data_IF_382878554224
#
_entry.id   IF_382878554224
#
_cell.length_a   1.000
_cell.length_b   1.000
_cell.length_c   1.000
_cell.angle_alpha   90.00
_cell.angle_beta   90.00
_cell.angle_gamma   90.00
#
_symmetry.space_group_name_H-M   'P 1'
#
loop_
_entity.id
_entity.type
_entity.pdbx_description
1 polymer ?
#
# COMPACT_ATOMS: atom_id res chain seq x y z
N UNK A 1 -7.65 -4.76 34.32
CA UNK A 1 -6.56 -5.99 33.96
C UNK A 1 -7.69 -6.95 34.58
N UNK A 2 -8.09 -7.61 33.71
CA UNK A 2 -8.52 -9.24 34.35
C UNK A 2 -7.31 -10.07 34.77
N UNK A 3 -7.11 -10.77 35.66
CA UNK A 3 -6.37 -11.44 36.34
C UNK A 3 -6.49 -12.39 35.24
N UNK A 4 -4.50 -12.97 34.60
CA UNK A 4 -5.07 -14.36 33.61
C UNK A 4 -5.60 -15.55 34.70
N UNK A 5 -6.59 -15.81 34.15
CA UNK A 5 -6.83 -17.22 34.50
C UNK A 5 -5.96 -18.43 34.19
N UNK A 6 -6.04 -19.04 35.41
CA UNK A 6 -5.02 -20.22 35.59
C UNK A 6 -4.11 -21.03 34.71
N UNK A 7 -5.60 -21.50 33.73
CA UNK A 7 -5.96 -21.90 32.47
C UNK A 7 -5.63 -21.34 31.26
N UNK A 8 -5.95 -22.45 30.23
CA UNK A 8 -5.99 -21.43 28.84
C UNK A 8 -6.99 -21.86 28.04
N UNK A 9 -7.74 -22.92 28.41
CA UNK A 9 -8.64 -23.73 27.81
C UNK A 9 -10.14 -24.03 28.66
N UNK A 10 -11.20 -23.38 28.28
CA UNK A 10 -12.90 -23.10 28.75
C UNK A 10 -13.31 -24.25 27.82
N UNK A 11 -13.33 -25.49 28.08
CA UNK A 11 -14.16 -25.93 26.83
C UNK A 11 -15.49 -26.27 27.65
N UNK A 12 -16.65 -26.13 26.58
CA UNK A 12 -18.17 -26.45 26.91
C UNK A 12 -18.02 -27.74 27.26
N UNK A 13 -19.25 -28.17 27.85
CA UNK A 13 -18.97 -29.30 28.61
C UNK A 13 -19.42 -30.54 27.48
N UNK A 14 -20.26 -30.39 26.46
CA UNK A 14 -20.29 -30.91 25.54
C UNK A 14 -18.77 -31.21 24.44
N UNK A 15 -17.73 -30.78 25.43
CA UNK A 15 -16.44 -31.08 24.61
C UNK A 15 -15.37 -31.47 25.79
N UNK A 16 -15.84 -31.92 26.69
CA UNK A 16 -15.18 -32.60 27.71
C UNK A 16 -14.14 -33.66 27.65
N UNK A 17 -14.13 -34.36 27.15
CA UNK A 17 -13.71 -35.15 26.23
C UNK A 17 -11.98 -34.59 25.79
N UNK A 18 -11.97 -33.41 25.24
CA UNK A 18 -11.00 -32.61 24.79
C UNK A 18 -10.31 -32.08 25.73
N UNK A 19 -10.47 -31.97 26.99
CA UNK A 19 -10.27 -31.82 28.36
C UNK A 19 -9.43 -32.33 28.90
N UNK A 20 -8.82 -33.85 28.15
CA UNK A 20 -7.73 -34.74 29.13
C UNK A 20 -6.72 -34.84 29.16
N UNK A 21 -5.80 -34.01 30.38
CA UNK A 21 -5.04 -33.69 30.72
C UNK A 21 -3.22 -33.81 29.58
N UNK A 22 -4.20 -35.35 29.61
CA UNK A 22 -2.97 -35.91 28.44
C UNK A 22 -3.05 -35.56 26.95
N UNK A 23 -3.49 -34.63 26.38
CA UNK A 23 -3.96 -33.60 25.10
C UNK A 23 -3.40 -32.35 25.68
N UNK A 24 -4.22 -31.62 26.69
CA UNK A 24 -3.81 -30.09 26.60
C UNK A 24 -2.36 -29.56 27.66
N UNK A 25 -1.94 -30.51 28.47
CA UNK A 25 -1.31 -30.27 29.67
C UNK A 25 -0.02 -29.63 29.01
N UNK A 26 0.41 -30.21 27.87
CA UNK A 26 1.73 -29.77 27.19
C UNK A 26 1.39 -28.09 26.67
N UNK A 27 0.33 -27.94 26.30
CA UNK A 27 -0.08 -26.44 25.38
C UNK A 27 -0.34 -26.12 26.63
N UNK A 28 -0.79 -26.64 27.81
CA UNK A 28 -1.17 -25.64 29.35
C UNK A 28 -0.03 -24.83 29.93
N UNK A 29 1.17 -25.99 29.73
CA UNK A 29 2.62 -25.34 29.87
C UNK A 29 2.90 -24.40 29.25
N UNK A 30 2.96 -24.48 28.21
CA UNK A 30 3.45 -23.49 27.01
C UNK A 30 2.52 -21.97 26.89
N UNK A 31 1.35 -21.91 27.11
CA UNK A 31 0.14 -20.94 27.41
C UNK A 31 0.80 -20.17 28.71
N UNK A 32 1.16 -21.09 30.16
CA UNK A 32 1.75 -20.39 30.77
C UNK A 32 3.09 -19.61 30.57
N UNK A 33 4.44 -20.11 30.16
CA UNK A 33 5.25 -19.77 29.28
C UNK A 33 5.29 -18.42 28.80
N UNK A 34 4.11 -18.34 27.74
CA UNK A 34 3.40 -17.08 26.82
C UNK A 34 3.19 -16.07 27.83
N UNK A 35 2.13 -16.92 28.97
CA UNK A 35 1.51 -15.68 29.28
C UNK A 35 2.61 -14.86 30.19
N UNK A 36 3.65 -15.63 30.94
CA UNK A 36 4.75 -14.56 31.39
C UNK A 36 5.30 -13.82 30.57
N UNK A 37 6.07 -14.09 29.55
CA UNK A 37 6.58 -13.43 28.58
C UNK A 37 6.05 -12.38 28.03
N UNK A 38 4.85 -12.44 28.10
CA UNK A 38 3.89 -11.03 27.67
C UNK A 38 3.49 -10.46 28.75
N UNK A 39 3.47 -10.84 30.02
CA UNK A 39 3.48 -9.61 31.08
C UNK A 39 4.98 -9.09 31.20
N UNK A 40 5.85 -9.82 30.98
CA UNK A 40 7.53 -9.34 31.04
C UNK A 40 7.60 -8.05 30.00
N UNK A 41 6.86 -8.39 28.78
CA UNK A 41 7.47 -7.59 27.47
C UNK A 41 6.21 -6.42 27.86
N UNK A 42 5.35 -6.48 28.09
CA UNK A 42 4.44 -5.06 28.52
C UNK A 42 4.98 -4.18 29.42
N UNK A 43 5.15 -4.58 30.86
CA UNK A 43 5.95 -4.40 31.42
C UNK A 43 7.42 -3.51 30.97
N UNK A 44 8.39 -4.20 30.38
CA UNK A 44 9.45 -3.45 29.68
C UNK A 44 8.64 -2.32 28.33
N UNK A 45 8.34 -2.34 27.83
CA UNK A 45 8.02 -1.80 26.85
C UNK A 45 7.11 -0.86 27.60
N UNK A 46 6.43 -0.67 28.75
CA UNK A 46 5.60 0.27 28.91
C UNK A 46 6.83 1.14 29.97
N UNK A 47 7.74 0.97 30.54
CA UNK A 47 8.99 1.42 31.42
C UNK A 47 9.69 2.11 30.04
N UNK A 48 10.24 1.64 28.98
CA UNK A 48 10.54 2.34 27.72
C UNK A 48 10.15 3.25 27.00
N UNK A 49 8.63 3.09 27.05
CA UNK A 49 8.12 4.37 26.73
C UNK A 49 7.97 5.53 27.00
N UNK A 50 7.76 4.93 28.51
CA UNK A 50 7.51 6.11 29.44
C UNK A 50 9.18 6.86 29.56
N UNK A 51 10.37 6.41 29.42
CA UNK A 51 11.05 6.90 29.73
C UNK A 51 11.51 7.78 28.60
N UNK A 52 11.36 7.42 27.45
CA UNK A 52 11.07 7.80 26.13
C UNK A 52 9.95 9.49 26.38
N UNK A 53 9.37 9.29 26.58
CA UNK A 53 8.53 10.19 27.00
C UNK A 53 9.26 11.42 27.73
N UNK A 54 9.87 10.75 28.70
CA UNK A 54 10.33 11.54 29.86
C UNK A 54 11.70 12.10 29.07
N UNK A 55 12.34 11.66 28.51
CA UNK A 55 13.56 12.09 27.97
C UNK A 55 13.21 14.14 27.36
N UNK A 56 14.50 14.68 26.96
CA UNK A 56 14.30 16.12 26.92
C UNK A 56 14.10 15.32 25.15
N UNK A 57 13.19 16.59 24.48
CA UNK A 57 12.56 16.55 22.91
C UNK A 57 13.94 17.26 22.10
N UNK A 58 15.21 16.94 22.04
CA UNK A 58 15.96 17.65 21.39
C UNK A 58 15.83 18.54 20.29
N UNK A 59 16.75 19.15 19.65
CA UNK A 59 16.25 19.74 18.26
C UNK A 59 16.47 19.33 17.10
N UNK A 60 15.46 19.61 15.80
CA UNK A 60 15.60 18.45 14.58
C UNK A 60 15.42 17.31 14.73
N UNK A 61 16.69 16.55 14.14
CA UNK A 61 16.83 15.05 13.93
C UNK A 61 16.78 14.56 15.16
N UNK A 62 16.65 14.67 16.30
CA UNK A 62 16.34 14.03 17.46
C UNK A 62 15.33 13.93 18.20
N UNK A 63 14.46 15.30 18.05
CA UNK A 63 12.93 15.31 18.07
C UNK A 63 12.04 14.19 17.39
N UNK A 64 12.52 14.10 16.03
CA UNK A 64 11.62 12.97 14.73
C UNK A 64 12.27 11.62 15.32
N UNK A 65 13.78 11.23 15.51
CA UNK A 65 13.69 10.15 15.96
C UNK A 65 13.60 9.58 17.04
N UNK A 66 12.74 10.59 18.08
CA UNK A 66 12.55 10.08 19.21
C UNK A 66 10.99 10.05 19.19
N UNK A 67 10.07 10.68 18.58
CA UNK A 67 8.61 11.09 18.26
C UNK A 67 8.44 9.80 17.40
N UNK A 68 9.65 9.16 16.85
CA UNK A 68 9.45 7.92 15.90
C UNK A 68 9.38 6.48 16.86
N UNK A 69 10.62 6.80 17.47
CA UNK A 69 10.44 5.72 18.78
C UNK A 69 9.06 5.61 19.77
N UNK A 70 8.94 6.58 19.89
CA UNK A 70 7.66 6.96 20.84
C UNK A 70 6.30 5.92 20.32
N UNK A 71 6.09 6.46 18.87
CA UNK A 71 5.45 5.89 17.85
C UNK A 71 5.32 4.18 18.01
N UNK A 72 6.26 3.92 17.49
CA UNK A 72 6.87 2.41 17.61
C UNK A 72 6.32 1.48 18.84
N UNK A 73 7.04 2.15 19.64
CA UNK A 73 6.42 1.52 20.77
C UNK A 73 5.02 1.89 21.36
N UNK A 74 4.68 2.44 21.68
CA UNK A 74 3.03 2.66 21.65
C UNK A 74 2.37 1.51 20.13
N UNK A 75 2.65 1.57 19.60
CA UNK A 75 1.81 0.49 18.67
C UNK A 75 2.48 -1.06 18.92
N UNK A 76 3.00 -1.28 19.50
CA UNK A 76 3.29 -2.24 19.85
C UNK A 76 3.53 -2.77 21.06
N UNK A 77 3.25 -1.97 21.95
CA UNK A 77 2.47 -2.22 23.00
C UNK A 77 0.85 -2.05 23.10
N UNK A 78 0.30 -1.46 22.23
CA UNK A 78 -1.13 -1.70 21.75
C UNK A 78 -1.19 -3.07 21.10
N UNK A 79 -0.63 -3.65 20.65
CA UNK A 79 -1.03 -4.52 19.65
C UNK A 79 -0.86 -5.95 20.82
N UNK A 80 0.17 -6.01 21.93
CA UNK A 80 0.33 -6.71 22.85
C UNK A 80 -0.32 -6.57 24.01
N UNK A 81 -1.46 -5.46 24.12
CA UNK A 81 -2.29 -5.04 25.27
C UNK A 81 -3.91 -5.77 24.63
N UNK A 82 -3.95 -5.71 23.63
CA UNK A 82 -5.23 -6.26 22.86
C UNK A 82 -5.39 -7.67 22.45
N UNK A 83 -4.04 -8.37 22.54
CA UNK A 83 -3.85 -9.87 22.23
C UNK A 83 -2.97 -10.68 23.51
N UNK A 84 -4.40 -11.17 23.75
CA UNK A 84 -3.21 -11.97 25.47
C UNK A 84 -2.81 -12.96 24.89
N UNK A 85 -3.29 -14.20 25.42
CA UNK A 85 -2.76 -15.56 25.23
C UNK A 85 -3.79 -16.01 23.31
N UNK A 86 -4.34 -15.39 22.93
CA UNK A 86 -4.93 -15.16 21.77
C UNK A 86 -3.98 -14.69 20.42
N UNK A 87 -2.82 -14.14 20.94
CA UNK A 87 -1.64 -13.96 19.78
C UNK A 87 -1.68 -15.42 19.77
N UNK A 88 -1.82 -16.56 19.96
CA UNK A 88 -1.36 -17.98 19.46
C UNK A 88 -2.68 -18.39 18.43
N UNK A 89 -2.42 -18.69 17.52
CA UNK A 89 -3.03 -19.24 16.81
C UNK A 89 -3.51 -20.59 16.53
N UNK A 90 -2.22 -21.40 17.09
CA UNK A 90 -1.90 -22.61 16.89
C UNK A 90 -0.89 -23.34 16.96
N UNK A 91 -0.48 -24.97 16.75
CA UNK A 91 0.89 -25.41 16.67
C UNK A 91 0.91 -26.47 15.49
N UNK A 92 2.13 -26.45 15.36
CA UNK A 92 2.83 -27.32 14.13
C UNK A 92 3.85 -28.37 14.67
N UNK A 93 3.60 -29.95 14.10
CA UNK A 93 4.36 -30.93 14.36
C UNK A 93 5.41 -31.28 13.26
N UNK A 94 6.20 -31.50 12.92
CA UNK A 94 7.22 -32.07 11.89
C UNK A 94 7.36 -33.44 12.08
N UNK A 95 7.45 -33.50 10.40
CA UNK A 95 7.44 -35.20 10.19
C UNK A 95 8.60 -35.25 11.07
N UNK A 96 10.14 -34.66 11.33
CA UNK A 96 11.07 -34.95 11.69
C UNK A 96 11.40 -35.08 13.03
N UNK A 97 10.22 -35.22 13.83
CA UNK A 97 10.12 -35.70 15.29
C UNK A 97 10.61 -34.40 16.10
N UNK A 98 10.67 -33.06 15.52
CA UNK A 98 10.97 -32.16 16.04
C UNK A 98 9.74 -31.36 16.75
N UNK A 99 9.95 -30.79 18.50
CA UNK A 99 9.39 -30.74 18.99
C UNK A 99 8.31 -29.53 18.51
N UNK A 100 7.10 -29.40 19.15
CA UNK A 100 5.86 -28.38 18.56
C UNK A 100 6.37 -26.65 18.15
N UNK A 101 5.74 -26.79 16.96
CA UNK A 101 6.19 -24.81 16.91
C UNK A 101 4.95 -24.31 16.95
N UNK A 102 4.81 -23.52 17.72
CA UNK A 102 3.77 -22.43 17.89
C UNK A 102 3.05 -21.24 16.94
N UNK A 103 2.21 -21.12 15.92
CA UNK A 103 2.25 -19.78 15.21
C UNK A 103 1.18 -18.91 15.76
N UNK A 104 1.87 -17.36 15.63
CA UNK A 104 1.45 -16.86 16.39
C UNK A 104 1.10 -15.39 15.47
N UNK A 105 0.24 -14.25 15.86
CA UNK A 105 -0.03 -13.29 15.19
C UNK A 105 1.12 -11.93 15.22
N UNK A 106 2.02 -12.61 16.05
CA UNK A 106 3.45 -12.19 16.37
C UNK A 106 4.52 -13.10 16.85
N UNK A 107 5.76 -12.72 16.36
CA UNK A 107 6.74 -13.35 16.81
C UNK A 107 6.54 -12.59 18.39
N UNK A 108 7.52 -14.16 19.61
CA UNK A 108 7.53 -13.94 20.64
C UNK A 108 8.63 -14.83 21.33
N UNK A 109 9.66 -13.89 21.65
CA UNK A 109 10.45 -14.60 22.24
C UNK A 109 10.74 -14.26 23.73
N UNK A 110 11.25 -15.69 24.72
CA UNK A 110 11.54 -15.15 26.27
C UNK A 110 13.12 -14.52 26.17
N UNK A 111 12.98 -13.75 27.19
CA UNK A 111 14.21 -13.42 27.95
C UNK A 111 15.58 -14.55 27.75
N UNK A 112 15.23 -15.93 28.03
CA UNK A 112 16.54 -16.56 27.32
C UNK A 112 16.76 -16.58 26.12
N UNK A 113 16.10 -16.08 25.38
CA UNK A 113 16.28 -16.39 23.73
C UNK A 113 15.45 -17.46 23.40
N UNK A 114 14.37 -18.18 23.61
CA UNK A 114 13.75 -19.09 23.45
C UNK A 114 12.62 -18.50 22.97
N UNK A 115 12.35 -19.16 21.65
CA UNK A 115 11.30 -18.56 20.67
C UNK A 115 9.53 -19.41 21.23
N UNK A 116 9.31 -18.59 21.62
CA UNK A 116 7.60 -19.08 22.23
C UNK A 116 6.79 -19.35 21.08
N UNK A 117 6.73 -18.27 20.24
CA UNK A 117 5.50 -17.74 18.84
C UNK A 117 6.21 -17.68 17.82
N UNK A 118 5.95 -18.13 16.80
CA UNK A 118 6.23 -17.61 15.85
C UNK A 118 5.57 -17.00 14.70
N UNK A 119 6.00 -15.35 14.08
CA UNK A 119 5.21 -14.71 13.32
C UNK A 119 4.57 -16.03 12.41
N UNK A 120 3.30 -15.68 11.84
CA UNK A 120 2.83 -16.28 11.20
C UNK A 120 3.03 -15.53 9.76
N UNK A 121 4.18 -14.55 9.54
CA UNK A 121 4.43 -13.87 8.18
C UNK A 121 5.93 -14.54 8.00
N UNK A 122 5.78 -15.31 8.62
CA UNK A 122 7.67 -16.07 8.09
C UNK A 122 7.49 -16.80 7.48
N UNK A 123 8.39 -17.03 6.80
CA UNK A 123 8.44 -18.87 5.86
C UNK A 123 8.03 -20.26 6.89
N UNK A 124 8.63 -19.92 8.01
CA UNK A 124 8.52 -21.19 9.00
C UNK A 124 7.16 -21.22 9.42
N UNK A 125 6.09 -20.27 9.38
CA UNK A 125 4.70 -20.69 9.49
C UNK A 125 4.00 -20.91 8.27
N UNK A 126 4.49 -21.25 7.20
CA UNK A 126 3.94 -21.42 5.88
C UNK A 126 3.31 -22.99 5.93
N UNK A 127 3.99 -24.01 6.19
CA UNK A 127 3.27 -24.89 6.23
C UNK A 127 2.33 -25.23 7.36
N UNK A 128 1.72 -24.36 8.17
CA UNK A 128 0.76 -24.01 9.50
C UNK A 128 -0.56 -24.06 8.45
N UNK A 129 -0.29 -22.87 7.30
CA UNK A 129 -1.62 -22.86 6.73
C UNK A 129 -1.65 -23.18 5.26
N UNK A 130 -0.87 -23.61 4.55
CA UNK A 130 -0.51 -24.27 3.45
C UNK A 130 -0.86 -25.81 3.22
N UNK A 131 -0.62 -26.28 4.40
CA UNK A 131 -0.43 -27.95 4.42
C UNK A 131 -1.56 -28.37 3.83
N UNK A 132 -1.82 -29.50 3.11
CA UNK A 132 -3.40 -30.55 2.79
C UNK A 132 -3.12 -31.76 3.49
N UNK A 133 -3.70 -32.48 3.18
CA UNK A 133 -3.61 -34.32 2.55
C UNK A 133 -2.97 -34.61 1.98
N UNK A 134 -2.73 -33.85 0.73
CA UNK A 134 -2.32 -34.06 -0.86
C UNK A 134 -0.69 -33.40 -0.81
N UNK A 135 -0.61 -31.90 0.00
CA UNK A 135 0.88 -31.81 -0.13
C UNK A 135 1.23 -31.38 1.37
N UNK A 136 1.48 -32.61 2.68
CA UNK A 136 1.81 -32.09 4.17
C UNK A 136 2.66 -30.90 4.30
N UNK A 137 3.81 -30.70 3.50
CA UNK A 137 4.55 -29.69 3.70
C UNK A 137 5.64 -30.30 5.04
N UNK A 138 5.84 -31.34 5.09
CA UNK A 138 6.64 -31.81 6.21
C UNK A 138 6.12 -31.92 7.55
N UNK A 139 4.68 -31.77 7.44
CA UNK A 139 3.76 -31.98 8.59
C UNK A 139 3.47 -33.18 9.35
N UNK A 140 3.44 -33.39 10.36
CA UNK A 140 3.02 -34.54 10.61
C UNK A 140 1.95 -34.44 11.11
N UNK A 141 1.45 -33.32 12.06
CA UNK A 141 -0.31 -32.82 12.67
C UNK A 141 0.07 -31.33 12.38
N UNK A 142 -1.11 -30.70 12.53
CA UNK A 142 -1.16 -29.46 13.62
C UNK A 142 -2.60 -29.18 14.32
N UNK A 143 -2.49 -28.31 14.98
CA UNK A 143 -3.31 -28.23 16.16
C UNK A 143 -4.28 -26.53 16.03
N UNK A 144 -5.20 -26.15 15.75
CA UNK A 144 -5.33 -24.90 16.01
C UNK A 144 -6.76 -24.54 17.06
N UNK A 145 -6.95 -23.19 17.54
CA UNK A 145 -6.78 -23.36 18.34
C UNK A 145 -8.40 -22.16 18.17
N UNK A 146 -9.94 -22.11 18.86
CA UNK A 146 -10.47 -20.77 19.06
C UNK A 146 -10.41 -20.36 20.40
N UNK A 147 -9.96 -18.96 20.11
CA UNK A 147 -10.30 -18.23 20.98
C UNK A 147 -11.80 -17.53 21.26
N UNK A 148 -12.26 -17.61 22.70
CA UNK A 148 -13.33 -17.29 23.23
C UNK A 148 -12.82 -15.90 24.71
N UNK A 149 -13.17 -15.07 24.65
CA UNK A 149 -12.79 -14.10 25.82
C UNK A 149 -11.59 -14.37 26.59
N UNK A 150 -10.47 -14.70 25.46
CA UNK A 150 -9.10 -15.02 25.72
C UNK A 150 -8.42 -16.15 26.30
N UNK A 151 -10.19 -17.34 26.39
CA UNK A 151 -9.42 -18.54 26.67
C UNK A 151 -10.19 -19.12 25.23
N UNK A 152 -9.32 -20.49 25.33
CA UNK A 152 -9.48 -21.51 24.08
C UNK A 152 -10.99 -22.78 24.53
N UNK A 153 -11.86 -22.16 23.70
CA UNK A 153 -13.60 -22.58 23.69
C UNK A 153 -13.59 -23.94 22.51
N UNK A 154 -12.48 -24.24 21.68
CA UNK A 154 -12.52 -25.18 21.06
C UNK A 154 -11.22 -25.35 20.67
N UNK A 155 -10.69 -26.57 19.92
CA UNK A 155 -9.82 -27.22 19.25
C UNK A 155 -9.46 -28.07 18.59
N UNK A 156 -8.73 -28.15 17.32
CA UNK A 156 -9.08 -29.35 16.23
C UNK A 156 -7.59 -29.86 15.69
N UNK A 157 -7.20 -30.88 16.06
CA UNK A 157 -6.76 -31.43 15.78
C UNK A 157 -6.47 -32.28 13.90
N UNK A 158 -5.36 -31.83 13.00
CA UNK A 158 -5.25 -32.46 11.05
C UNK A 158 -3.99 -33.26 11.62
N UNK A 159 -4.17 -34.33 10.94
CA UNK A 159 -2.44 -35.39 10.93
C UNK A 159 -2.52 -35.77 9.69
N UNK A 160 -1.37 -35.59 9.07
CA UNK A 160 -1.16 -35.49 7.53
C UNK A 160 -0.14 -37.21 7.36
N UNK A 161 -0.06 -37.54 8.55
CA UNK A 161 0.86 -39.07 8.37
C UNK A 161 0.09 -40.15 8.51
N UNK A 162 0.31 -41.45 8.09
CA UNK A 162 -1.43 -42.21 8.16
C UNK A 162 -0.33 -43.28 9.68
N UNK A 163 0.71 -43.29 9.65
CA UNK A 163 1.39 -43.72 10.92
C UNK A 163 0.93 -42.79 12.49
N UNK A 164 0.42 -41.70 12.36
CA UNK A 164 -0.10 -40.95 13.43
C UNK A 164 -1.40 -41.03 13.82
N UNK A 165 -2.00 -41.85 12.95
CA UNK A 165 -3.52 -41.54 13.28
C UNK A 165 -4.03 -42.22 14.76
N UNK A 166 -2.87 -43.22 15.14
CA UNK A 166 -3.22 -44.14 16.62
C UNK A 166 -3.63 -43.53 17.69
N UNK A 167 -2.62 -42.06 17.74
CA UNK A 167 -2.86 -41.33 19.11
C UNK A 167 -3.42 -39.62 19.18
N UNK A 168 -4.69 -39.59 18.24
CA UNK A 168 -5.29 -38.40 18.49
C UNK A 168 -6.80 -38.58 17.99
N UNK A 169 -7.58 -38.32 19.07
CA UNK A 169 -9.11 -38.81 19.19
C UNK A 169 -9.47 -38.13 18.68
N UNK A 170 -9.04 -36.84 18.42
CA UNK A 170 -9.85 -35.52 18.06
C UNK A 170 -9.62 -34.74 16.57
N UNK A 171 -9.60 -36.19 15.81
CA UNK A 171 -9.88 -35.68 14.28
C UNK A 171 -11.56 -36.04 13.61
N UNK A 172 -11.51 -34.03 13.57
CA UNK A 172 -12.72 -33.76 12.83
C UNK A 172 -12.17 -32.97 11.47
N UNK A 173 -12.24 -34.09 10.81
CA UNK A 173 -11.90 -33.82 9.09
C UNK A 173 -13.06 -32.77 8.66
N UNK A 174 -14.05 -32.34 9.40
CA UNK A 174 -14.98 -31.79 9.13
C UNK A 174 -15.73 -30.13 9.76
N UNK A 175 -15.09 -29.91 10.84
CA UNK A 175 -15.22 -29.04 11.49
C UNK A 175 -14.57 -27.22 11.44
N UNK A 176 -13.16 -27.42 10.75
CA UNK A 176 -12.90 -26.42 10.31
C UNK A 176 -13.44 -25.70 9.18
N UNK A 177 -14.56 -26.02 8.26
CA UNK A 177 -15.64 -25.45 7.41
C UNK A 177 -16.85 -25.12 7.84
N UNK A 178 -16.82 -26.07 8.87
CA UNK A 178 -18.49 -25.56 9.45
C UNK A 178 -18.41 -24.49 11.05
N UNK A 179 -17.25 -24.45 11.22
CA UNK A 179 -17.20 -23.24 12.15
C UNK A 179 -17.31 -22.14 11.87
N UNK A 180 -16.59 -21.60 10.38
CA UNK A 180 -16.51 -20.50 9.74
C UNK A 180 -17.91 -20.34 9.27
N UNK A 181 -18.86 -21.34 9.10
CA UNK A 181 -20.41 -20.64 8.83
C UNK A 181 -21.31 -19.76 9.71
N UNK A 182 -20.74 -20.34 11.36
CA UNK A 182 -21.43 -20.15 12.03
C UNK A 182 -21.43 -18.49 13.37
N UNK A 183 -20.28 -17.62 12.74
CA UNK A 183 -20.00 -16.85 13.05
C UNK A 183 -20.88 -15.35 13.23
N UNK A 184 -21.86 -14.68 14.25
CA UNK A 184 -22.27 -14.20 13.89
C UNK A 184 -21.69 -12.59 13.23
N UNK A 185 -22.19 -11.81 12.07
CA UNK A 185 -21.70 -11.01 11.70
C UNK A 185 -21.48 -10.08 12.72
N UNK A 186 -20.31 -9.23 13.01
CA UNK A 186 -19.58 -8.30 13.64
C UNK A 186 -19.78 -7.04 13.32
N UNK A 187 -19.79 -6.08 13.82
CA UNK A 187 -19.85 -4.32 12.95
C UNK A 187 -18.69 -4.50 12.59
N UNK A 188 -17.25 -5.11 13.54
CA UNK A 188 -16.13 -4.84 12.51
C UNK A 188 -15.85 -6.05 12.08
N UNK A 189 -15.08 -5.97 10.77
CA UNK A 189 -14.19 -7.34 10.67
C UNK A 189 -12.92 -8.28 11.86
N UNK A 190 -13.58 -9.22 12.43
CA UNK A 190 -13.16 -10.13 13.28
C UNK A 190 -11.66 -10.83 12.70
N UNK A 191 -11.13 -11.13 13.54
CA UNK A 191 -9.72 -11.87 13.02
C UNK A 191 -9.86 -13.12 12.05
N UNK A 192 -9.96 -13.39 10.67
CA UNK A 192 -10.26 -14.79 9.89
C UNK A 192 -8.49 -15.32 9.90
N UNK A 193 -7.58 -14.79 10.39
CA UNK A 193 -6.56 -15.75 10.49
C UNK A 193 -6.27 -16.73 10.72
N UNK A 194 -6.76 -17.47 11.60
CA UNK A 194 -7.13 -18.61 12.22
C UNK A 194 -7.57 -19.53 10.66
N UNK A 195 -8.94 -18.92 10.29
CA UNK A 195 -9.47 -19.69 9.51
C UNK A 195 -9.10 -19.78 7.88
N UNK A 196 -7.80 -18.95 7.36
CA UNK A 196 -7.23 -19.04 6.45
C UNK A 196 -6.79 -20.19 5.69
N UNK A 197 -7.69 -20.87 4.82
CA UNK A 197 -7.40 -21.40 3.87
C UNK A 197 -6.04 -21.95 2.89
N UNK A 198 -5.60 -23.54 2.44
CA UNK A 198 -4.65 -23.25 1.81
C UNK A 198 -3.99 -22.44 0.60
N UNK A 199 -5.29 -22.50 -0.25
CA UNK A 199 -5.23 -21.40 -1.82
C UNK A 199 -5.24 -20.22 -1.45
N UNK A 200 -6.20 -19.52 -0.07
CA UNK A 200 -6.17 -18.25 0.67
C UNK A 200 -4.75 -17.88 1.01
N UNK A 201 -4.01 -18.90 1.73
CA UNK A 201 -2.23 -18.61 2.14
C UNK A 201 -1.70 -18.32 0.78
N UNK A 202 -1.90 -19.14 -0.23
CA UNK A 202 -0.75 -19.15 -1.52
C UNK A 202 -0.94 -17.95 -2.22
N UNK A 203 -2.67 -17.47 -2.40
CA UNK A 203 -2.80 -15.51 -2.47
C UNK A 203 -2.28 -14.99 -1.74
N UNK A 204 -1.83 -14.70 -0.34
CA UNK A 204 -1.27 -14.14 0.42
C UNK A 204 0.25 -14.10 0.44
N UNK A 205 1.06 -14.98 0.52
CA UNK A 205 2.13 -15.65 -0.18
C UNK A 205 3.10 -15.57 -1.34
N UNK A 206 2.10 -15.28 -2.25
CA UNK A 206 2.21 -14.79 -3.63
C UNK A 206 3.48 -13.82 -4.06
N UNK A 207 4.60 -13.70 -4.57
CA UNK A 207 5.35 -12.67 -4.73
C UNK A 207 4.70 -11.32 -5.36
N UNK A 208 5.48 -10.17 -4.92
CA UNK A 208 5.12 -9.01 -4.96
C UNK A 208 5.16 -8.73 -6.42
N UNK A 209 5.92 -9.25 -7.33
CA UNK A 209 6.20 -9.15 -8.69
C UNK A 209 5.08 -9.27 -9.88
N UNK A 210 4.75 -8.17 -10.70
CA UNK A 210 3.52 -7.75 -11.55
C UNK A 210 2.06 -7.92 -10.58
N UNK A 211 0.83 -7.70 -11.63
CA UNK A 211 -0.11 -7.57 -10.87
C UNK A 211 -0.95 -8.90 -10.92
N UNK A 212 -1.07 -9.16 -9.61
CA UNK A 212 -2.17 -10.54 -9.28
C UNK A 212 -3.55 -10.22 -9.25
N UNK A 213 -4.85 -10.74 -10.01
CA UNK A 213 -5.71 -10.40 -9.96
C UNK A 213 -6.84 -11.50 -9.31
N UNK A 214 -7.08 -11.34 -7.76
CA UNK A 214 -7.76 -12.16 -7.26
C UNK A 214 -9.38 -11.97 -7.33
N UNK A 215 -10.31 -13.17 -8.20
CA UNK A 215 -11.02 -13.57 -8.37
C UNK A 215 -11.93 -14.23 -7.50
N UNK A 216 -13.11 -14.15 -7.35
CA UNK A 216 -13.92 -15.67 -6.13
C UNK A 216 -15.30 -14.91 -6.10
N UNK A 217 -16.19 -16.16 -5.58
CA UNK A 217 -17.57 -15.71 -4.94
C UNK A 217 -17.86 -14.59 -4.01
N UNK A 218 -19.38 -14.16 -3.88
CA UNK A 218 -19.43 -13.51 -2.89
C UNK A 218 -18.68 -14.39 -1.54
N UNK A 219 -18.86 -13.93 -0.33
CA UNK A 219 -17.91 -14.44 0.70
C UNK A 219 -16.92 -15.13 1.02
N UNK A 220 -15.91 -15.40 0.00
CA UNK A 220 -14.99 -15.89 -0.09
C UNK A 220 -13.49 -15.14 0.65
N UNK A 221 -13.73 -14.22 1.10
CA UNK A 221 -12.80 -14.02 1.71
C UNK A 221 -12.12 -12.59 1.20
N UNK A 222 -12.12 -12.61 0.18
CA UNK A 222 -11.39 -11.38 -0.58
C UNK A 222 -10.30 -10.34 -0.28
N UNK A 223 -11.12 -9.64 0.51
CA UNK A 223 -11.21 -8.31 1.02
C UNK A 223 -9.58 -8.95 2.48
N UNK A 224 -10.31 -9.85 3.15
CA UNK A 224 -9.19 -10.56 4.41
C UNK A 224 -7.68 -10.96 3.51
N UNK A 225 -8.23 -11.34 2.30
CA UNK A 225 -6.77 -11.84 1.50
C UNK A 225 -6.01 -11.24 1.56
N UNK A 226 -6.82 -9.64 0.75
CA UNK A 226 -5.94 -8.46 0.13
C UNK A 226 -5.45 -7.70 1.41
N UNK A 227 -5.87 -7.72 2.47
CA UNK A 227 -5.15 -6.99 3.72
C UNK A 227 -4.07 -7.96 4.40
N UNK A 228 -4.47 -9.53 4.66
CA UNK A 228 -3.23 -9.92 4.98
C UNK A 228 -1.90 -10.04 3.80
N UNK A 229 -2.40 -10.36 2.98
CA UNK A 229 -1.14 -10.20 1.52
C UNK A 229 -0.50 -8.64 2.01
N UNK A 230 -1.08 -7.71 2.00
CA UNK A 230 -0.06 -6.06 2.30
C UNK A 230 0.26 -6.81 3.34
N UNK A 231 0.12 -7.00 4.93
CA UNK A 231 0.76 -6.95 5.85
C UNK A 231 2.37 -8.27 5.77
N UNK A 232 1.98 -9.32 5.00
CA UNK A 232 2.84 -10.33 4.87
C UNK A 232 3.90 -9.80 3.32
N UNK A 233 3.48 -9.25 3.11
CA UNK A 233 4.35 -8.56 1.50
C UNK A 233 5.32 -7.46 2.41
N UNK A 234 4.71 -6.40 3.06
CA UNK A 234 5.33 -5.36 4.24
C UNK A 234 6.04 -6.12 5.19
N UNK A 235 6.08 -7.42 5.63
CA UNK A 235 7.32 -8.21 6.65
C UNK A 235 8.06 -9.16 5.62
N UNK A 236 7.69 -9.59 4.10
CA UNK A 236 8.43 -9.91 3.75
C UNK A 236 9.44 -9.66 2.23
N UNK A 237 9.09 -8.45 1.86
CA UNK A 237 9.61 -7.74 0.60
C UNK A 237 10.21 -6.72 1.54
N UNK A 238 11.98 -6.64 1.43
CA UNK A 238 12.66 -5.30 1.86
C UNK A 238 12.46 -4.26 0.63
N UNK A 239 11.59 -4.25 0.03
CA UNK A 239 11.19 -3.24 -0.93
C UNK A 239 10.08 -2.28 -0.23
N UNK A 240 9.34 -2.67 0.22
CA UNK A 240 8.07 -2.33 0.89
C UNK A 240 8.55 -1.59 2.04
N UNK A 241 9.81 -1.69 2.64
CA UNK A 241 10.07 -1.17 3.95
C UNK A 241 10.27 0.25 3.87
N UNK A 242 10.37 0.92 5.04
CA UNK A 242 10.09 2.06 6.05
C UNK A 242 11.08 3.37 5.12
N UNK A 243 11.84 2.80 4.37
CA UNK A 243 12.30 4.02 3.62
C UNK A 243 12.44 4.11 1.52
N UNK A 244 11.99 3.00 1.15
CA UNK A 244 11.56 2.65 -0.17
C UNK A 244 10.61 3.11 -0.93
N UNK A 245 9.46 2.47 -0.14
CA UNK A 245 7.76 2.08 -0.65
C UNK A 245 6.90 1.61 0.73
N UNK A 246 5.77 2.26 0.45
CA UNK A 246 4.56 1.86 0.99
C UNK A 246 3.34 1.27 0.36
N UNK A 247 2.42 0.32 1.06
CA UNK A 247 1.70 -0.13 0.69
C UNK A 247 0.12 0.81 0.38
N UNK A 248 -0.23 1.20 -1.16
CA UNK A 248 -1.52 1.77 -1.11
C UNK A 248 -2.80 1.01 -1.24
N UNK A 249 -3.79 1.01 -0.24
CA UNK A 249 -5.01 0.49 -0.25
C UNK A 249 -5.88 1.23 -0.76
N UNK A 250 -6.45 0.83 -2.08
CA UNK A 250 -8.19 1.86 -2.57
C UNK A 250 -8.91 1.00 -2.34
N UNK A 251 -9.76 1.85 -1.97
CA UNK A 251 -11.28 1.14 -1.27
C UNK A 251 -12.03 1.98 -2.26
N UNK A 252 -13.91 1.33 -2.25
CA UNK A 252 -14.69 1.89 -3.16
C UNK A 252 -15.35 3.06 -1.97
N UNK A 253 -15.09 3.37 -1.10
CA UNK A 253 -15.70 4.36 0.16
C UNK A 253 -15.74 4.11 1.06
N UNK A 254 -15.62 5.43 1.83
CA UNK A 254 -15.33 5.91 3.23
C UNK A 254 -15.55 4.73 4.37
N UNK A 255 -16.84 4.08 4.28
CA UNK A 255 -17.20 3.32 5.16
C UNK A 255 -16.59 1.62 5.02
N UNK A 256 -16.67 1.43 4.12
CA UNK A 256 -15.51 0.40 4.03
C UNK A 256 -14.00 0.34 4.22
N UNK A 257 -13.64 1.59 3.87
CA UNK A 257 -12.38 2.00 4.64
C UNK A 257 -12.46 1.67 5.83
N UNK A 258 -13.45 2.15 6.69
CA UNK A 258 -13.40 2.45 7.95
C UNK A 258 -13.59 0.80 8.34
N UNK A 259 -14.07 -0.28 8.02
CA UNK A 259 -14.81 -1.30 8.22
C UNK A 259 -13.28 -2.40 8.31
N UNK A 260 -12.08 -1.95 6.97
CA UNK A 260 -10.79 -2.43 7.50
C UNK A 260 -9.47 -1.51 7.86
N UNK A 261 -10.03 -0.83 7.95
CA UNK A 261 -9.05 0.06 9.08
C UNK A 261 -8.77 -0.23 10.22
N UNK A 262 -9.17 -1.23 10.88
CA UNK A 262 -9.11 -1.80 12.16
C UNK A 262 -7.96 -3.21 12.25
N UNK A 263 -7.77 -3.56 10.79
CA UNK A 263 -7.04 -4.62 10.77
C UNK A 263 -5.69 -4.71 10.48
N UNK A 264 -5.47 -4.09 9.67
CA UNK A 264 -4.26 -3.53 9.13
C UNK A 264 -3.07 -3.10 10.16
N UNK A 265 -3.30 -2.08 11.05
CA UNK A 265 -3.26 -1.37 12.27
C UNK A 265 -2.83 -2.43 13.41
N UNK A 266 -3.69 -3.32 13.64
CA UNK A 266 -3.63 -4.71 14.45
C UNK A 266 -2.59 -5.80 13.95
N UNK A 267 -2.43 -5.70 12.49
CA UNK A 267 -1.33 -6.48 12.32
C UNK A 267 0.11 -5.65 11.93
N UNK A 268 0.16 -4.83 13.01
CA UNK A 268 1.57 -3.72 13.29
C UNK A 268 2.00 -2.91 12.13
N UNK A 269 1.01 -2.69 10.95
CA UNK A 269 1.67 -2.09 10.06
C UNK A 269 1.20 -0.71 9.62
N UNK A 270 2.06 0.34 9.72
CA UNK A 270 2.20 1.52 9.68
C UNK A 270 2.45 2.23 8.23
N UNK A 271 2.91 0.97 7.41
CA UNK A 271 2.98 1.61 6.16
C UNK A 271 2.25 1.29 5.10
N UNK A 272 0.77 1.28 5.65
CA UNK A 272 -0.31 0.95 4.68
C UNK A 272 -1.06 2.76 4.38
N UNK A 273 -1.09 3.35 3.63
CA UNK A 273 -1.89 4.10 3.45
C UNK A 273 -3.62 3.57 2.77
N UNK A 274 -4.39 4.04 3.43
CA UNK A 274 -5.86 3.82 3.01
C UNK A 274 -6.43 4.89 2.24
N UNK A 275 -7.26 5.23 1.39
CA UNK A 275 -7.83 5.99 0.37
C UNK A 275 -8.62 5.37 -0.29
N UNK A 276 -9.92 6.22 -0.47
CA UNK A 276 -10.40 6.24 -2.01
C UNK A 276 -10.36 7.03 -3.11
N UNK A 277 -10.82 6.49 -4.21
CA UNK A 277 -10.29 6.93 -5.69
C UNK A 277 -10.52 8.44 -5.31
N UNK A 278 -10.98 9.22 -5.21
CA UNK A 278 -11.34 10.74 -4.37
C UNK A 278 -10.36 11.29 -4.05
N UNK A 279 -9.72 10.34 -3.26
CA UNK A 279 -8.28 10.92 -2.45
C UNK A 279 -7.10 11.38 -3.19
N UNK A 280 -7.22 10.25 -4.15
CA UNK A 280 -5.69 10.73 -5.17
C UNK A 280 -5.11 12.34 -5.63
N UNK A 281 -6.44 12.74 -5.59
CA UNK A 281 -6.25 13.98 -6.01
C UNK A 281 -6.89 15.16 -5.43
N UNK A 282 -6.21 16.56 -5.09
CA UNK A 282 -6.84 17.53 -4.52
C UNK A 282 -8.23 17.85 -4.75
N UNK A 283 -8.87 17.83 -6.27
CA UNK A 283 -9.61 18.19 -6.40
C UNK A 283 -11.42 17.20 -5.94
N UNK A 284 -10.92 15.70 -5.65
CA UNK A 284 -11.94 14.56 -5.38
C UNK A 284 -12.78 15.18 -4.32
N UNK A 285 -11.77 15.70 -3.10
CA UNK A 285 -12.41 16.60 -1.80
C UNK A 285 -14.47 17.20 -2.53
N UNK A 286 -14.21 18.07 -3.56
CA UNK A 286 -15.61 18.68 -4.56
C UNK A 286 -16.03 18.26 -5.61
N UNK A 287 -15.50 17.08 -6.42
CA UNK A 287 -16.21 16.05 -6.72
C UNK A 287 -17.21 15.71 -6.58
N UNK A 288 -18.72 16.16 -7.55
CA UNK A 288 -19.72 15.06 -7.53
C UNK A 288 -19.79 13.94 -7.97
N UNK A 289 -20.88 13.42 -8.32
CA UNK A 289 -21.23 12.37 -9.34
C UNK A 289 -21.19 12.87 -10.56
N UNK A 290 -20.58 12.20 -11.58
CA UNK A 290 -21.02 12.54 -12.99
C UNK A 290 -22.59 11.66 -13.30
N UNK A 291 -23.63 12.81 -13.87
CA UNK A 291 -24.81 12.58 -13.94
C UNK A 291 -25.60 11.99 -15.30
N UNK A 292 -24.29 12.38 -16.29
CA UNK A 292 -24.46 11.59 -17.62
C UNK A 292 -24.05 10.75 -17.75
N UNK A 293 -24.10 9.00 -17.94
CA UNK A 293 -23.27 7.77 -17.67
C UNK A 293 -22.57 7.60 -19.02
N UNK A 294 -23.13 8.43 -20.63
CA UNK A 294 -22.38 8.60 -21.38
C UNK A 294 -21.51 9.48 -21.33
N UNK A 295 -21.15 10.61 -21.00
CA UNK A 295 -20.12 11.72 -20.65
C UNK A 295 -18.98 10.63 -19.32
N UNK A 296 -19.51 9.69 -18.43
CA UNK A 296 -19.31 8.76 -17.22
C UNK A 296 -18.24 8.14 -17.95
N UNK A 297 -18.81 7.24 -19.14
CA UNK A 297 -18.66 6.13 -19.81
C UNK A 297 -17.20 6.72 -20.64
N UNK A 298 -17.44 7.71 -21.51
CA UNK A 298 -15.99 9.01 -22.72
C UNK A 298 -15.09 8.95 -21.91
N UNK A 299 -15.28 9.53 -20.62
CA UNK A 299 -14.18 10.14 -19.46
C UNK A 299 -13.60 9.01 -19.21
N UNK A 300 -14.15 7.80 -18.83
CA UNK A 300 -13.68 6.14 -18.55
C UNK A 300 -12.51 5.78 -19.37
N UNK A 301 -12.70 6.43 -20.77
CA UNK A 301 -11.63 5.66 -21.85
C UNK A 301 -10.66 5.84 -22.08
N UNK A 302 -9.58 5.12 -21.96
CA UNK A 302 -7.64 5.65 -22.23
C UNK A 302 -8.09 6.46 -23.23
N UNK A 303 -8.78 6.41 -24.37
CA UNK A 303 -8.72 7.61 -25.39
C UNK A 303 -8.89 9.02 -24.99
N UNK A 304 -9.23 9.55 -23.80
CA UNK A 304 -9.50 10.77 -23.35
C UNK A 304 -8.05 11.14 -22.61
N UNK A 305 -7.31 9.88 -21.53
CA UNK A 305 -6.20 10.00 -20.95
C UNK A 305 -5.53 10.37 -22.19
N UNK A 306 -5.13 9.86 -23.48
CA UNK A 306 -4.32 9.90 -24.54
C UNK A 306 -4.86 11.73 -25.28
N UNK A 307 -5.73 12.08 -24.69
CA UNK A 307 -6.35 13.08 -25.13
C UNK A 307 -5.43 14.30 -24.50
N UNK A 308 -5.14 13.96 -22.96
CA UNK A 308 -4.50 14.75 -22.30
C UNK A 308 -2.97 15.09 -22.63
N UNK A 309 -2.29 13.99 -23.43
CA UNK A 309 -1.13 14.05 -23.64
C UNK A 309 -0.89 14.80 -24.71
N UNK A 310 -2.01 14.85 -26.17
CA UNK A 310 -2.24 15.64 -27.05
C UNK A 310 -2.11 17.53 -26.61
N UNK A 311 -3.41 17.77 -25.77
CA UNK A 311 -3.40 18.94 -24.83
C UNK A 311 -2.28 19.59 -24.23
N UNK A 312 -1.20 18.22 -23.61
CA UNK A 312 -0.37 19.00 -22.92
C UNK A 312 1.20 19.70 -24.31
N UNK A 313 0.88 18.41 -25.40
CA UNK A 313 1.95 19.06 -26.39
C UNK A 313 1.56 20.55 -27.17
N UNK A 314 0.46 20.75 -26.96
CA UNK A 314 -0.11 22.02 -27.71
C UNK A 314 0.62 23.21 -27.39
N UNK A 315 1.30 22.85 -25.78
CA UNK A 315 1.71 24.05 -25.20
C UNK A 315 3.69 23.75 -25.61
N UNK A 316 3.84 22.96 -26.28
CA UNK A 316 5.36 22.37 -26.23
C UNK A 316 5.46 23.16 -27.81
N UNK A 317 4.90 23.90 -28.26
CA UNK A 317 5.36 24.49 -30.00
C UNK A 317 6.81 25.20 -30.23
N UNK A 318 7.56 25.07 -30.25
CA UNK A 318 8.46 25.60 -30.71
C UNK A 318 8.42 26.46 -32.02
N UNK A 319 9.46 28.13 -31.60
CA UNK A 319 8.99 29.15 -32.09
C UNK A 319 9.39 28.47 -33.86
N UNK A 320 8.74 29.59 -34.84
CA UNK A 320 9.00 28.66 -36.25
C UNK A 320 9.86 29.87 -37.22
N UNK A 321 9.72 31.37 -36.26
CA UNK A 321 10.56 32.57 -36.24
C UNK A 321 11.54 32.71 -35.90
N UNK A 322 12.74 33.02 -36.94
CA UNK A 322 14.42 33.27 -36.04
C UNK A 322 14.27 34.49 -35.27
N UNK A 323 15.22 34.42 -34.59
CA UNK A 323 14.95 35.90 -33.74
C UNK A 323 16.68 36.01 -33.46
N UNK A 324 16.92 37.45 -32.99
CA UNK A 324 18.49 37.51 -32.59
C UNK A 324 18.56 37.32 -30.98
N UNK A 325 19.20 36.95 -30.57
CA UNK A 325 19.63 37.19 -28.85
C UNK A 325 21.11 38.20 -29.11
N UNK A 326 20.57 39.35 -28.65
CA UNK A 326 22.18 40.55 -28.17
C UNK A 326 22.36 40.44 -27.14
N UNK A 327 23.66 40.25 -27.15
CA UNK A 327 25.15 40.33 -25.79
C UNK A 327 25.48 40.95 -25.46
N UNK A 328 26.49 41.78 -24.57
CA UNK A 328 27.19 42.35 -25.00
C UNK A 328 28.23 42.39 -25.49
N UNK A 329 28.41 41.30 -25.88
CA UNK A 329 29.87 40.34 -27.06
C UNK A 329 29.16 40.31 -28.36
N UNK A 330 28.32 39.59 -28.76
CA UNK A 330 27.86 39.34 -29.98
C UNK A 330 26.31 39.44 -30.11
N UNK A 331 25.92 39.43 -31.38
CA UNK A 331 24.45 39.16 -31.84
C UNK A 331 24.34 37.55 -32.30
N UNK A 332 23.61 36.40 -31.85
CA UNK A 332 23.65 35.40 -31.63
C UNK A 332 22.34 34.85 -32.78
N UNK A 333 22.00 34.52 -33.83
CA UNK A 333 20.91 34.16 -34.17
C UNK A 333 20.64 32.59 -33.60
N UNK A 334 19.25 32.47 -33.21
CA UNK A 334 18.59 31.39 -32.97
C UNK A 334 17.68 31.21 -33.77
N UNK A 335 17.29 30.07 -34.83
CA UNK A 335 16.59 29.36 -35.56
C UNK A 335 15.64 28.23 -34.88
N UNK A 336 15.15 27.96 -36.13
CA UNK A 336 13.42 26.89 -35.32
C UNK A 336 14.14 25.47 -35.40
N UNK A 337 15.79 25.47 -36.04
CA UNK A 337 16.33 24.24 -35.22
C UNK A 337 17.12 24.09 -34.12
N UNK A 338 17.35 25.24 -33.80
CA UNK A 338 17.78 25.40 -32.32
C UNK A 338 17.00 25.37 -31.23
N UNK A 339 15.80 25.56 -31.47
CA UNK A 339 14.41 25.32 -30.72
C UNK A 339 13.94 24.24 -30.95
N UNK A 340 14.05 23.13 -31.91
CA UNK A 340 13.96 21.89 -31.88
C UNK A 340 14.53 21.11 -31.19
N UNK A 341 16.20 21.06 -31.18
CA UNK A 341 17.66 20.91 -30.63
C UNK A 341 16.89 20.83 -29.05
N UNK A 342 16.70 21.96 -28.34
CA UNK A 342 16.44 22.46 -27.22
C UNK A 342 15.05 21.58 -26.88
N UNK A 343 14.08 21.83 -27.63
CA UNK A 343 12.90 20.66 -27.27
C UNK A 343 13.04 19.34 -26.93
N UNK A 344 13.53 18.84 -27.65
CA UNK A 344 14.26 17.31 -27.96
C UNK A 344 15.14 16.86 -26.45
N UNK A 345 15.55 17.70 -26.01
CA UNK A 345 15.68 17.23 -24.49
C UNK A 345 15.24 17.05 -23.41
N UNK A 346 13.51 17.06 -23.21
CA UNK A 346 13.14 16.81 -22.77
C UNK A 346 12.81 15.46 -23.21
N UNK A 347 13.11 14.44 -22.01
CA UNK A 347 13.27 13.18 -22.67
C UNK A 347 11.37 12.48 -22.44
N UNK A 348 11.71 11.37 -22.89
CA UNK A 348 10.35 10.66 -23.68
C UNK A 348 9.39 10.75 -21.94
N UNK A 349 8.19 11.00 -21.62
CA UNK A 349 7.80 10.82 -20.46
C UNK A 349 8.25 11.68 -19.60
N UNK A 350 8.90 13.01 -19.28
CA UNK A 350 9.10 14.08 -18.29
C UNK A 350 8.18 14.45 -18.46
N UNK A 351 7.40 14.67 -16.80
CA UNK A 351 6.67 16.18 -17.01
C UNK A 351 6.78 17.57 -17.62
N UNK A 352 5.70 17.90 -18.00
CA UNK A 352 5.86 19.28 -18.86
C UNK A 352 6.45 20.39 -17.87
N UNK A 353 6.12 20.27 -16.75
CA UNK A 353 6.59 21.57 -15.76
C UNK A 353 8.06 21.68 -15.27
N UNK A 354 8.51 20.33 -15.07
CA UNK A 354 9.33 19.48 -14.69
C UNK A 354 10.60 19.59 -15.77
N UNK A 355 10.26 19.58 -17.46
CA UNK A 355 11.49 19.58 -18.35
C UNK A 355 11.45 20.76 -18.55
N UNK A 356 11.15 21.57 -18.20
CA UNK A 356 11.48 23.19 -18.83
C UNK A 356 12.17 24.14 -18.17
N UNK A 357 13.18 23.51 -16.90
CA UNK A 357 14.34 23.77 -16.51
C UNK A 357 15.98 23.25 -17.39
N UNK A 358 15.60 21.78 -17.98
CA UNK A 358 16.24 21.06 -18.71
C UNK A 358 16.26 21.93 -20.32
N UNK A 359 14.90 22.06 -20.66
CA UNK A 359 15.09 22.42 -22.11
C UNK A 359 15.26 24.09 -22.03
N UNK A 360 15.49 24.49 -20.61
CA UNK A 360 15.97 26.00 -20.92
C UNK A 360 17.49 26.21 -20.98
N UNK A 361 17.90 25.21 -20.55
CA UNK A 361 19.40 25.02 -20.09
C UNK A 361 19.87 24.49 -21.09
N UNK A 362 19.75 23.53 -21.80
CA UNK A 362 19.76 23.25 -23.34
C UNK A 362 19.88 24.57 -24.34
N UNK A 363 18.84 24.91 -24.14
CA UNK A 363 18.66 26.00 -25.33
C UNK A 363 19.92 26.92 -24.91
N UNK A 364 20.43 27.56 -23.76
CA UNK A 364 21.34 28.58 -23.26
C UNK A 364 22.28 27.41 -23.71
N UNK A 365 22.75 26.37 -23.83
CA UNK A 365 23.86 25.25 -24.39
C UNK A 365 24.44 25.66 -26.43
N UNK A 366 22.82 25.43 -26.32
CA UNK A 366 22.71 25.54 -27.99
C UNK A 366 23.22 26.85 -28.72
N UNK A 367 23.01 28.42 -27.69
CA UNK A 367 23.16 29.62 -27.92
C UNK A 367 24.88 29.41 -27.62
N UNK A 368 25.27 29.05 -26.60
CA UNK A 368 26.61 29.49 -25.78
C UNK A 368 27.15 28.66 -27.18
N UNK A 369 26.83 27.19 -28.21
CA UNK A 369 27.91 26.52 -29.18
C UNK A 369 28.14 27.28 -29.25
N UNK A 370 26.96 28.33 -30.71
CA UNK A 370 27.47 29.21 -31.35
C UNK A 370 27.89 30.25 -31.28
N UNK A 371 28.55 30.82 -29.97
CA UNK A 371 29.24 32.03 -29.94
C UNK A 371 31.11 31.63 -30.18
N UNK A 372 31.59 32.19 -31.03
CA UNK A 372 32.88 32.27 -31.66
C UNK A 372 33.74 32.91 -30.42
N UNK A 373 33.57 34.06 -29.14
CA UNK A 373 34.04 34.70 -29.19
C UNK A 373 35.07 34.23 -27.77
N UNK A 374 36.11 34.79 -27.33
CA UNK A 374 37.18 34.59 -26.25
C UNK A 374 36.22 34.73 -24.97
N UNK A 375 34.59 35.03 -24.71
CA UNK A 375 34.17 35.56 -23.64
C UNK A 375 34.21 33.99 -22.30
N UNK A 376 34.42 34.01 -21.49
CA UNK A 376 33.74 32.95 -20.47
C UNK A 376 32.87 31.94 -20.56
N UNK A 377 32.71 30.72 -20.79
CA UNK A 377 31.25 30.21 -20.90
C UNK A 377 29.94 31.02 -19.77
N UNK A 378 30.16 30.44 -18.57
CA UNK A 378 29.58 31.26 -17.74
C UNK A 378 29.20 32.65 -17.29
N UNK A 379 30.03 33.50 -17.85
CA UNK A 379 29.70 34.89 -18.39
C UNK A 379 28.51 35.17 -19.73
N UNK A 380 29.10 34.11 -20.37
CA UNK A 380 27.71 34.22 -21.52
C UNK A 380 26.60 33.36 -21.23
N UNK A 381 26.64 32.61 -20.81
CA UNK A 381 25.22 31.83 -20.04
C UNK A 381 24.30 32.89 -19.17
N UNK A 382 24.95 33.59 -18.67
CA UNK A 382 24.75 34.58 -17.06
C UNK A 382 24.01 35.72 -17.97
N UNK A 383 24.74 36.07 -19.14
CA UNK A 383 23.83 37.43 -20.63
C UNK A 383 22.69 36.41 -20.44
N UNK A 384 23.05 35.36 -21.66
CA UNK A 384 21.73 34.86 -22.39
C UNK A 384 20.47 34.67 -21.48
N UNK A 385 20.74 33.88 -19.97
CA UNK A 385 19.98 33.97 -19.36
C UNK A 385 19.12 35.05 -18.70
N UNK A 386 19.65 36.19 -19.05
CA UNK A 386 18.63 37.66 -18.42
C UNK A 386 18.43 38.03 -19.56
N UNK A 387 18.26 37.75 -20.57
CA UNK A 387 17.59 38.33 -21.96
C UNK A 387 16.55 38.18 -21.96
N UNK A 388 15.63 39.23 -21.92
CA UNK A 388 14.34 39.32 -21.84
C UNK A 388 13.38 39.15 -22.80
N UNK A 389 14.12 39.63 -24.16
CA UNK A 389 13.37 38.82 -25.56
C UNK A 389 13.31 37.22 -25.64
N UNK A 390 14.47 36.30 -25.05
CA UNK A 390 14.71 35.27 -25.40
C UNK A 390 14.04 34.52 -24.00
N UNK A 391 13.96 34.82 -22.88
CA UNK A 391 12.56 34.49 -22.44
C UNK A 391 11.51 35.29 -22.02
N UNK A 392 11.17 35.98 -22.76
CA UNK A 392 9.94 35.85 -23.18
C UNK A 392 9.16 35.28 -24.35
N UNK A 393 10.13 34.84 -25.21
CA UNK A 393 9.60 33.57 -26.76
C UNK A 393 9.67 32.40 -25.73
N UNK A 394 10.76 31.83 -24.77
CA UNK A 394 10.40 30.45 -24.01
C UNK A 394 9.39 30.39 -23.13
N UNK A 395 9.06 31.56 -22.44
CA UNK A 395 7.67 31.64 -21.47
C UNK A 395 6.20 31.63 -22.66
N UNK A 396 6.27 31.54 -23.79
CA UNK A 396 5.06 31.89 -24.53
C UNK A 396 5.60 30.54 -25.63
N UNK A 397 6.66 29.95 -25.85
CA UNK A 397 6.55 28.45 -26.41
C UNK A 397 6.52 27.06 -25.29
N UNK A 398 6.91 27.67 -24.11
CA UNK A 398 6.58 26.89 -23.25
C UNK A 398 5.99 27.06 -21.70
N UNK A 399 4.96 27.12 -21.76
CA UNK A 399 4.31 28.18 -20.88
C UNK A 399 4.02 27.44 -19.21
N UNK A 400 4.16 27.69 -18.15
CA UNK A 400 3.73 26.84 -16.94
C UNK A 400 2.05 26.67 -17.16
N UNK A 401 1.88 25.05 -17.14
CA UNK A 401 0.46 24.70 -16.88
C UNK A 401 0.28 24.07 -15.57
N UNK A 402 -1.28 24.61 -15.13
CA UNK A 402 -1.99 23.68 -14.51
C UNK A 402 -2.74 22.50 -14.68
N UNK A 403 -2.62 21.69 -14.24
CA UNK A 403 -3.83 20.51 -14.78
C UNK A 403 -5.05 20.78 -14.52
N UNK A 404 -5.56 21.31 -13.66
CA UNK A 404 -7.13 22.17 -13.95
C UNK A 404 -7.87 22.87 -14.62
N UNK A 405 -6.37 23.72 -15.03
CA UNK A 405 -7.11 24.42 -16.40
C UNK A 405 -6.89 23.77 -17.51
N UNK A 406 -5.52 23.48 -17.88
CA UNK A 406 -5.34 22.34 -19.09
C UNK A 406 -7.21 21.58 -19.78
N UNK A 407 -7.39 21.22 -18.14
CA UNK A 407 -8.38 19.92 -18.35
C UNK A 407 -9.55 20.33 -18.40
N UNK A 408 -10.20 21.79 -17.59
CA UNK A 408 -11.21 22.88 -17.92
C UNK A 408 -11.30 23.53 -19.18
N UNK A 409 -10.19 23.68 -19.71
CA UNK A 409 -10.12 24.48 -21.29
C UNK A 409 -10.73 23.28 -21.99
N UNK A 410 -10.25 21.93 -21.66
CA UNK A 410 -11.14 20.59 -22.70
C UNK A 410 -12.63 20.92 -22.60
N UNK A 411 -13.21 21.16 -21.52
CA UNK A 411 -14.30 21.36 -21.27
C UNK A 411 -15.13 22.12 -21.71
N UNK A 412 -14.66 23.83 -21.75
CA UNK A 412 -15.02 24.81 -22.20
C UNK A 412 -15.27 24.91 -23.69
N UNK A 413 -14.01 24.60 -24.54
CA UNK A 413 -13.77 25.17 -25.73
C UNK A 413 -14.04 23.99 -26.85
N UNK A 414 -15.11 23.51 -27.59
CA UNK A 414 -15.45 22.15 -28.56
C UNK A 414 -14.05 22.25 -29.63
N UNK A 415 -13.66 23.28 -29.76
CA UNK A 415 -12.44 23.81 -30.87
C UNK A 415 -11.32 22.76 -30.33
N UNK A 416 -10.91 23.03 -29.10
CA UNK A 416 -9.62 22.08 -28.43
C UNK A 416 -10.20 21.08 -28.00
N UNK A 417 -10.84 20.69 -27.67
CA UNK A 417 -11.20 19.04 -27.38
C UNK A 417 -10.93 18.27 -28.76
N UNK A 418 -11.87 19.05 -29.58
CA UNK A 418 -11.74 18.01 -30.86
C UNK A 418 -10.16 18.09 -31.70
N UNK A 419 -9.36 19.06 -31.14
CA UNK A 419 -8.26 19.07 -31.59
C UNK A 419 -7.10 17.77 -31.05
N UNK A 420 -7.55 18.13 -29.78
CA UNK A 420 -6.96 16.90 -28.88
C UNK A 420 -7.37 15.64 -28.61
N UNK A 421 -8.57 15.57 -29.07
CA UNK A 421 -9.96 13.99 -29.55
C UNK A 421 -10.23 14.21 -30.70
N UNK A 422 -9.65 13.88 -31.82
CA UNK A 422 -10.48 14.12 -33.01
C UNK A 422 -11.48 13.28 -33.34
N UNK A 423 -11.34 11.99 -32.80
CA UNK A 423 -12.28 10.31 -32.78
C UNK A 423 -13.43 10.72 -32.67
N UNK A 424 -13.77 11.59 -31.76
CA UNK A 424 -14.79 11.91 -30.56
C UNK A 424 -16.14 12.77 -31.88
N UNK A 425 -17.02 11.95 -31.84
CA UNK A 425 -18.27 12.45 -32.72
C UNK A 425 -18.82 13.87 -32.04
N UNK A 426 -19.20 14.69 -32.89
CA UNK A 426 -19.66 16.16 -32.73
C UNK A 426 -20.53 15.88 -31.27
N UNK A 427 -21.38 15.18 -31.24
CA UNK A 427 -22.45 14.88 -30.20
C UNK A 427 -21.91 14.70 -28.55
N UNK A 428 -20.54 13.96 -28.98
CA UNK A 428 -20.18 13.48 -27.51
C UNK A 428 -19.10 14.90 -26.99
N UNK A 429 -18.77 15.64 -28.23
CA UNK A 429 -18.10 16.62 -27.71
C UNK A 429 -19.08 17.84 -27.37
N UNK A 430 -20.23 17.59 -27.21
CA UNK A 430 -21.43 18.57 -26.62
C UNK A 430 -21.71 18.10 -25.55
N UNK A 431 -21.27 16.93 -25.25
CA UNK A 431 -21.90 16.01 -23.72
C UNK A 431 -20.53 16.12 -22.99
N UNK A 432 -19.72 16.31 -23.31
CA UNK A 432 -18.48 16.86 -22.21
C UNK A 432 -18.19 18.32 -22.28
N UNK A 433 -19.16 18.96 -22.72
CA UNK A 433 -18.78 20.71 -22.77
C UNK A 433 -19.42 21.06 -21.28
N UNK A 434 -18.97 21.91 -20.92
CA UNK A 434 -19.55 22.54 -19.29
C UNK A 434 -19.68 23.95 -19.71
N UNK A 435 -20.16 24.48 -18.86
CA UNK A 435 -20.45 26.09 -18.89
C UNK A 435 -19.54 26.60 -18.03
N UNK A 436 -19.38 25.79 -16.43
CA UNK A 436 -18.19 26.32 -15.13
C UNK A 436 -16.77 24.70 -15.47
N UNK A 437 -16.04 25.58 -15.94
CA UNK A 437 -14.58 24.60 -16.09
C UNK A 437 -14.57 23.66 -14.79
N UNK A 438 -14.68 23.92 -13.90
CA UNK A 438 -14.16 23.07 -12.29
C UNK A 438 -14.95 22.50 -11.93
N UNK A 439 -16.09 22.63 -12.02
CA UNK A 439 -17.63 21.30 -11.72
C UNK A 439 -17.05 20.23 -11.73
N UNK A 440 -16.12 20.05 -11.19
CA UNK A 440 -15.69 18.71 -11.68
C UNK A 440 -16.48 17.73 -11.10
N UNK A 441 -16.65 16.48 -11.71
CA UNK A 441 -17.33 15.03 -11.44
C UNK A 441 -16.27 13.84 -10.65
N UNK A 442 -16.49 13.40 -9.93
CA UNK A 442 -15.60 11.54 -10.03
C UNK A 442 -14.89 11.62 -11.30
N UNK A 443 -15.88 11.20 -11.94
CA UNK A 443 -15.28 11.11 -14.17
C UNK A 443 -13.94 11.78 -14.24
N UNK A 444 -14.03 13.31 -13.57
CA UNK A 444 -12.57 14.23 -14.02
C UNK A 444 -11.44 13.80 -13.46
N UNK A 445 -11.91 12.88 -12.01
CA UNK A 445 -9.88 13.04 -11.59
C UNK A 445 -9.04 12.23 -12.04
N UNK A 446 -9.31 10.73 -12.83
CA UNK A 446 -8.63 10.20 -13.81
C UNK A 446 -7.37 11.54 -14.70
N UNK A 447 -8.52 12.00 -15.62
CA UNK A 447 -7.96 12.91 -16.12
C UNK A 447 -7.13 13.92 -15.30
N UNK A 448 -7.66 14.51 -14.44
CA UNK A 448 -6.87 15.92 -13.68
C UNK A 448 -5.53 14.96 -12.88
N UNK A 449 -5.63 13.63 -12.65
CA UNK A 449 -4.19 13.05 -12.51
C UNK A 449 -3.09 12.74 -14.04
N UNK A 450 -3.63 12.45 -14.51
CA UNK A 450 -3.22 12.30 -16.01
C UNK A 450 -2.59 13.81 -16.61
N UNK A 451 -2.90 14.82 -16.18
CA UNK A 451 -2.26 15.92 -16.50
C UNK A 451 -1.30 16.76 -15.43
N UNK A 452 -1.14 16.29 -14.00
CA UNK A 452 -0.11 16.62 -13.64
C UNK A 452 1.17 15.32 -14.35
#
# INVERSE_FOLDING_TARGET
MNPLTTHAFDLPERLAAKADPALIAADERHFAAVARCLEQSVAELTDRLDAERRAPGGLGRQAMDRDAEVHRLTARLRTLRRFGLDLCLGRMVGADGTGPVYVGRLGLTDSSGARLLVDWRSPAAAPFFGATHADPMGLASRRRYRWTGGRISDYWDEVFAEDALAGHAALDDRSAFIAGLGATRSPRMRDVLATIQADQDAVIRAGSRGALVVDGGPGTGKTVVALHRSAYLLYSDPRLGHRRGGVLFVGPHQPYLGYVADVLPSLGEEGVRTCTLRDLVPEGAGAGPETDPEAARLKSSAGLVRAIETAVRFYEEPPTEAMTVSTPWADIPLGPDDWAVAFESAGPGAPHNEARDQVWEELLTVLADKHDGDTAPETLRAALGRDRDLRAAFDRAWPLIEAADLVGDLWTVPAYLRLCAPWLAPQDVRRLQRADPRAWTVSDLPLLDAAR
#
